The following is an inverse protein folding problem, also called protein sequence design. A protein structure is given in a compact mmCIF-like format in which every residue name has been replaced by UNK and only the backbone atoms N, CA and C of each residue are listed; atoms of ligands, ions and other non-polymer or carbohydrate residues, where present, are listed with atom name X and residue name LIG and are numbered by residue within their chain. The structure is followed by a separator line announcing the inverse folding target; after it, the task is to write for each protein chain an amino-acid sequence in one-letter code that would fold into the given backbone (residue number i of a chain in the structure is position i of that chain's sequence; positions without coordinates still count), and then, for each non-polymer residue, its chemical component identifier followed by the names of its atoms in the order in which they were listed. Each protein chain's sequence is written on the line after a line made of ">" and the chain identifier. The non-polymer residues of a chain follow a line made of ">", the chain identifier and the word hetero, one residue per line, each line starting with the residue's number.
data_IF_538228994398
#
_entry.id   IF_538228994398
#
_cell.length_a   1.000
_cell.length_b   1.000
_cell.length_c   1.000
_cell.angle_alpha   90.00
_cell.angle_beta   90.00
_cell.angle_gamma   90.00
#
_symmetry.space_group_name_H-M   'P 1'
#
loop_
_entity.id
_entity.type
_entity.pdbx_description
1 polymer ?
#
# COMPACT_ATOMS: atom_id res chain seq x y z
N UNK A 1 17.74 -4.16 0.96
CA UNK A 1 19.23 -5.33 1.22
C UNK A 1 19.06 -6.37 2.09
N UNK A 2 18.13 -6.90 2.53
CA UNK A 2 17.80 -8.19 3.34
C UNK A 2 17.60 -9.07 1.88
N UNK A 3 16.54 -9.05 1.45
CA UNK A 3 15.67 -9.58 -0.16
C UNK A 3 16.97 -9.47 -0.72
N UNK A 4 17.59 -9.18 -1.54
CA UNK A 4 18.92 -9.13 -2.13
C UNK A 4 19.33 -10.07 -1.89
N UNK A 5 20.21 -10.35 -0.31
CA UNK A 5 21.28 -11.21 -0.48
C UNK A 5 20.36 -12.82 -0.17
N UNK A 6 19.04 -12.75 -0.12
CA UNK A 6 18.36 -14.40 -0.18
C UNK A 6 17.83 -14.15 -2.14
N UNK A 7 18.59 -13.56 -2.83
CA UNK A 7 18.30 -13.55 -4.11
C UNK A 7 16.83 -13.28 -4.71
N UNK A 8 16.06 -12.65 -4.11
CA UNK A 8 15.27 -11.48 -4.67
C UNK A 8 15.57 -10.58 -5.70
N UNK A 9 15.03 -10.60 -6.95
CA UNK A 9 14.66 -9.24 -7.82
C UNK A 9 13.91 -8.00 -6.53
N UNK A 10 14.38 -7.38 -6.62
CA UNK A 10 13.70 -6.57 -6.11
C UNK A 10 13.21 -4.90 -6.89
N UNK A 11 12.66 -4.18 -6.49
CA UNK A 11 11.76 -3.40 -7.58
C UNK A 11 10.60 -2.44 -6.98
N UNK A 12 11.22 -1.08 -6.88
CA UNK A 12 10.70 -0.03 -6.52
C UNK A 12 9.71 0.28 -7.58
N UNK A 13 8.20 0.92 -7.57
CA UNK A 13 7.70 1.66 -8.87
C UNK A 13 6.96 2.49 -8.36
N UNK A 14 7.46 3.82 -8.85
CA UNK A 14 6.57 4.82 -7.89
C UNK A 14 5.61 5.93 -8.69
N UNK A 15 4.73 5.93 -8.35
CA UNK A 15 4.05 7.33 -9.19
C UNK A 15 4.09 8.51 -8.50
N UNK A 16 4.88 8.94 -7.00
CA UNK A 16 5.04 9.64 -7.00
C UNK A 16 6.82 10.45 -7.00
N UNK A 17 6.68 11.61 -7.24
CA UNK A 17 7.92 11.96 -8.00
C UNK A 17 8.83 11.57 -6.39
N UNK A 18 10.40 12.02 -7.32
CA UNK A 18 11.32 12.07 -6.07
C UNK A 18 11.48 13.17 -5.23
N UNK A 19 10.82 12.55 -4.05
CA UNK A 19 11.00 13.77 -2.65
C UNK A 19 12.13 14.04 -2.20
N UNK A 20 11.77 15.93 -2.71
CA UNK A 20 13.38 16.86 -2.33
C UNK A 20 13.81 16.10 -1.38
N UNK A 21 13.97 16.80 0.36
CA UNK A 21 14.60 17.06 0.94
C UNK A 21 14.42 15.73 2.09
N UNK A 22 13.14 15.54 1.51
CA UNK A 22 12.44 14.11 2.70
C UNK A 22 13.19 13.00 1.60
N UNK A 23 13.83 13.05 0.55
CA UNK A 23 13.76 11.97 -0.39
C UNK A 23 14.99 11.33 0.11
N UNK A 24 16.16 11.52 1.08
CA UNK A 24 16.85 10.91 1.93
C UNK A 24 16.68 9.84 2.27
N UNK A 25 15.12 9.96 3.43
CA UNK A 25 15.18 8.42 4.06
C UNK A 25 14.38 7.57 3.03
N UNK A 26 13.46 8.18 2.14
CA UNK A 26 12.80 7.22 1.00
C UNK A 26 14.41 6.56 0.35
N UNK A 27 15.02 7.78 -0.59
CA UNK A 27 16.42 6.96 -1.19
C UNK A 27 17.63 5.95 -0.01
N UNK A 28 17.45 5.93 1.41
CA UNK A 28 17.76 5.08 2.11
C UNK A 28 17.49 3.59 2.22
N UNK A 29 15.42 4.28 2.40
CA UNK A 29 15.28 2.59 2.33
C UNK A 29 14.76 1.66 1.30
N UNK A 30 14.66 2.52 -0.18
CA UNK A 30 14.53 2.32 -1.19
C UNK A 30 16.41 2.05 -2.37
N UNK A 31 17.14 2.79 -1.83
CA UNK A 31 18.34 3.05 -2.60
C UNK A 31 19.16 1.34 -2.25
N UNK A 32 18.40 0.36 -2.14
CA UNK A 32 19.23 -1.17 -2.08
C UNK A 32 17.98 -2.11 -3.17
N UNK A 33 16.90 -1.22 -3.32
CA UNK A 33 16.45 -1.91 -4.67
C UNK A 33 17.05 -2.21 -6.13
N UNK A 34 16.64 -3.64 -6.85
CA UNK A 34 17.24 -3.45 -7.69
C UNK A 34 17.00 -2.55 -9.03
N UNK A 35 16.22 -2.06 -9.38
CA UNK A 35 15.50 -1.80 -10.35
C UNK A 35 14.71 -0.62 -9.54
N UNK A 36 14.40 1.00 -10.11
CA UNK A 36 13.46 1.78 -9.07
C UNK A 36 13.17 2.70 -10.43
N UNK A 37 11.95 3.24 -10.09
CA UNK A 37 11.11 3.91 -11.52
C UNK A 37 10.15 4.88 -10.93
N UNK A 38 10.47 6.01 -11.04
CA UNK A 38 9.46 7.19 -11.45
C UNK A 38 8.25 7.13 -12.48
N UNK A 39 7.08 7.39 -12.28
CA UNK A 39 6.30 8.03 -12.99
C UNK A 39 5.47 9.05 -13.45
N UNK A 40 5.62 9.66 -13.88
CA UNK A 40 4.81 11.06 -13.93
C UNK A 40 3.41 10.87 -15.49
N UNK A 41 2.63 9.30 -14.86
CA UNK A 41 1.65 9.30 -15.82
C UNK A 41 0.88 9.49 -14.75
N UNK A 42 -0.91 10.17 -15.43
CA UNK A 42 -2.12 10.79 -14.86
C UNK A 42 -2.60 9.93 -13.65
N UNK A 43 -2.20 8.51 -13.71
CA UNK A 43 -2.80 7.44 -13.10
C UNK A 43 -2.08 6.27 -12.60
N UNK A 44 -2.40 5.56 -10.82
CA UNK A 44 -1.85 4.80 -10.77
C UNK A 44 -1.96 3.54 -11.85
N UNK A 45 -2.57 3.59 -12.79
CA UNK A 45 -3.13 1.81 -13.67
C UNK A 45 -1.81 2.11 -14.84
N UNK A 46 -1.31 2.93 -14.53
CA UNK A 46 0.03 2.94 -15.45
C UNK A 46 1.21 1.93 -14.80
N UNK A 47 1.07 1.96 -13.59
CA UNK A 47 2.32 0.76 -12.95
C UNK A 47 1.53 -0.45 -13.47
N UNK A 48 0.68 -0.65 -13.30
CA UNK A 48 0.33 -2.25 -13.80
C UNK A 48 1.25 -2.52 -15.31
N UNK A 49 1.14 -1.76 -16.09
CA UNK A 49 1.78 -2.30 -17.74
C UNK A 49 3.31 -2.59 -17.11
N UNK A 50 4.20 -1.83 -16.78
CA UNK A 50 5.44 -2.23 -16.07
C UNK A 50 5.88 -3.28 -14.86
N UNK A 51 4.30 -4.13 -13.94
CA UNK A 51 4.04 -5.38 -13.34
C UNK A 51 4.05 -6.68 -14.32
N UNK A 52 3.70 -6.63 -15.23
CA UNK A 52 3.40 -7.49 -16.43
C UNK A 52 4.18 -8.50 -17.02
N UNK A 53 5.55 -7.90 -17.59
CA UNK A 53 6.46 -8.32 -17.50
C UNK A 53 7.42 -8.90 -16.68
N UNK A 54 7.26 -8.48 -15.49
CA UNK A 54 7.87 -9.14 -14.44
C UNK A 54 7.46 -10.07 -14.34
N UNK A 55 6.51 -10.49 -13.93
CA UNK A 55 5.74 -11.48 -13.48
C UNK A 55 6.05 -12.79 -14.09
N UNK A 56 6.25 -12.18 -15.74
CA UNK A 56 6.42 -12.76 -16.76
C UNK A 56 8.01 -13.49 -16.07
N UNK A 57 8.43 -12.43 -15.94
CA UNK A 57 10.05 -12.53 -16.14
C UNK A 57 10.85 -13.75 -14.58
N UNK A 58 10.10 -13.49 -13.72
CA UNK A 58 10.12 -13.75 -12.32
C UNK A 58 8.94 -14.84 -11.28
N UNK A 59 9.35 -16.02 -11.91
CA UNK A 59 8.05 -16.65 -11.42
C UNK A 59 8.01 -17.01 -10.03
N UNK A 60 9.21 -16.80 -9.34
CA UNK A 60 9.76 -16.91 -7.88
C UNK A 60 11.02 -16.06 -7.45
N UNK A 61 11.09 -15.40 -6.36
CA UNK A 61 11.92 -14.47 -5.48
C UNK A 61 11.89 -13.01 -6.14
N UNK A 62 10.98 -12.51 -6.54
CA UNK A 62 10.39 -11.05 -6.65
C UNK A 62 10.12 -10.18 -5.41
N UNK A 63 10.06 -9.31 -4.99
CA UNK A 63 9.54 -8.45 -3.97
C UNK A 63 9.35 -6.89 -4.96
N UNK A 64 8.25 -7.18 -4.93
CA UNK A 64 7.65 -5.68 -5.92
C UNK A 64 6.96 -4.72 -4.95
N UNK A 65 7.22 -3.39 -4.55
CA UNK A 65 7.15 -2.22 -4.13
C UNK A 65 6.33 -1.46 -5.23
N UNK A 66 4.98 -1.33 -5.19
CA UNK A 66 4.33 -0.52 -6.17
C UNK A 66 4.39 0.69 -5.01
N UNK A 67 4.43 2.14 -5.50
CA UNK A 67 4.06 3.50 -4.33
C UNK A 67 2.87 4.10 -5.37
N UNK A 68 1.72 4.46 -4.78
CA UNK A 68 0.92 4.74 -5.62
C UNK A 68 0.47 6.41 -5.13
N UNK A 69 0.05 6.68 -5.69
CA UNK A 69 -0.74 8.27 -5.39
C UNK A 69 -2.04 8.12 -4.27
N UNK A 70 -2.70 6.87 -4.96
CA UNK A 70 -4.33 5.98 -4.26
C UNK A 70 -5.06 8.10 -4.22
N UNK A 71 -5.19 7.93 -2.79
CA UNK A 71 -6.27 9.50 -2.46
C UNK A 71 -5.76 10.51 -1.90
N UNK A 72 -4.49 10.62 -2.05
CA UNK A 72 -3.72 11.87 -1.69
C UNK A 72 -4.48 13.05 -2.26
N UNK A 73 -4.46 14.24 -1.67
CA UNK A 73 -4.60 15.54 -1.83
C UNK A 73 -4.02 15.87 -3.23
N UNK A 74 -4.40 16.61 -3.79
CA UNK A 74 -6.05 17.19 -4.56
C UNK A 74 -6.74 15.83 -5.17
N UNK A 75 -7.96 15.59 -3.99
CA UNK A 75 -8.69 14.02 -4.45
C UNK A 75 -9.63 14.04 -5.98
N UNK A 76 -9.93 15.26 -6.42
CA UNK A 76 -10.57 15.88 -7.56
C UNK A 76 -9.42 15.39 -8.99
N UNK A 77 -8.43 15.95 -8.66
CA UNK A 77 -7.32 15.78 -9.51
C UNK A 77 -7.16 14.54 -9.73
N UNK A 78 -6.87 13.47 -8.60
CA UNK A 78 -6.62 12.12 -8.80
C UNK A 78 -7.05 11.08 -9.37
N UNK A 79 -8.22 11.44 -10.38
CA UNK A 79 -9.31 10.18 -10.98
C UNK A 79 -9.97 11.20 -12.22
N UNK A 80 -10.06 10.45 -13.07
CA UNK A 80 -10.73 10.80 -14.12
C UNK A 80 -12.32 10.53 -14.40
N UNK A 81 -13.08 11.06 -15.49
CA UNK A 81 -14.36 10.98 -15.18
C UNK A 81 -14.86 10.05 -14.93
N UNK A 82 -13.96 8.29 -15.90
CA UNK A 82 -14.68 7.17 -15.80
C UNK A 82 -14.38 6.85 -13.89
N UNK A 83 -13.98 6.97 -13.38
CA UNK A 83 -14.12 6.69 -11.68
C UNK A 83 -14.81 7.44 -10.98
N UNK A 84 -15.55 8.84 -11.51
CA UNK A 84 -16.91 9.37 -10.51
C UNK A 84 -17.95 8.76 -10.96
N UNK A 85 -18.40 7.86 -9.51
CA UNK A 85 -19.29 7.26 -9.21
C UNK A 85 -19.86 8.26 -8.41
N UNK A 86 -19.24 8.90 -7.30
CA UNK A 86 -20.09 9.86 -6.36
C UNK A 86 -19.83 11.41 -7.25
N UNK A 87 -21.32 12.30 -6.75
CA UNK A 87 -21.17 13.46 -6.95
C UNK A 87 -22.33 14.05 -6.19
N UNK A 88 -22.28 15.45 -6.13
CA UNK A 88 -21.59 16.48 -6.40
C UNK A 88 -20.35 15.90 -6.10
N UNK A 89 -19.14 16.61 -6.96
CA UNK A 89 -17.50 16.28 -6.50
C UNK A 89 -16.75 17.56 -6.31
N UNK A 90 -17.56 18.62 -7.03
CA UNK A 90 -16.39 19.94 -6.96
C UNK A 90 -16.40 20.95 -5.76
N UNK A 91 -14.95 21.23 -5.90
CA UNK A 91 -14.75 22.25 -4.44
C UNK A 91 -13.57 22.83 -4.77
N UNK A 92 -13.50 23.81 -4.16
CA UNK A 92 -12.08 24.80 -3.72
C UNK A 92 -11.74 24.84 -2.41
N UNK A 93 -10.12 24.72 -2.25
CA UNK A 93 -9.68 24.41 -0.73
C UNK A 93 -10.89 25.55 0.16
N UNK A 94 -10.88 26.37 -0.33
CA UNK A 94 -11.33 27.79 0.35
C UNK A 94 -12.89 27.68 0.85
N UNK A 95 -13.48 26.46 -0.04
CA UNK A 95 -14.79 25.88 -0.05
C UNK A 95 -15.04 24.81 0.31
N UNK A 96 -14.17 24.27 0.95
CA UNK A 96 -13.77 22.65 1.17
C UNK A 96 -15.28 22.70 2.65
N UNK A 97 -14.86 23.46 3.67
CA UNK A 97 -15.76 23.09 4.72
C UNK A 97 -17.30 23.19 4.67
N UNK A 98 -17.93 23.96 3.42
CA UNK A 98 -19.11 24.67 2.92
C UNK A 98 -20.01 23.57 2.15
N UNK A 99 -18.78 23.11 0.87
CA UNK A 99 -19.14 21.54 0.48
C UNK A 99 -18.34 20.33 0.99
N UNK A 100 -18.66 20.13 1.88
CA UNK A 100 -17.97 19.04 3.19
C UNK A 100 -18.38 17.50 1.99
N UNK A 101 -19.59 17.76 1.68
CA UNK A 101 -19.97 16.39 0.99
C UNK A 101 -19.11 16.04 0.14
N UNK A 102 -19.27 17.23 -0.94
CA UNK A 102 -18.48 17.12 -2.24
C UNK A 102 -16.85 16.47 -2.36
N UNK A 103 -16.36 17.20 -1.27
CA UNK A 103 -15.05 16.35 -0.62
C UNK A 103 -15.14 15.18 -0.31
N UNK A 104 -15.77 14.76 0.64
CA UNK A 104 -16.18 13.13 0.40
C UNK A 104 -16.33 11.92 -0.30
N UNK A 105 -17.55 12.94 -1.41
CA UNK A 105 -17.41 12.15 -2.85
C UNK A 105 -16.15 11.99 -4.07
N UNK A 106 -15.44 13.52 -3.87
CA UNK A 106 -14.26 13.26 -4.74
C UNK A 106 -13.33 12.18 -3.78
N UNK A 107 -13.15 12.30 -2.62
CA UNK A 107 -12.00 11.14 -2.07
C UNK A 107 -12.77 10.13 -1.88
N UNK A 108 -14.15 9.45 -2.31
CA UNK A 108 -14.70 8.18 -2.66
C UNK A 108 -14.31 7.63 -4.14
N UNK A 109 -14.52 8.93 -4.94
CA UNK A 109 -14.38 8.62 -6.28
C UNK A 109 -12.79 7.89 -6.28
N UNK A 110 -11.62 8.58 -5.68
CA UNK A 110 -10.49 8.10 -5.03
C UNK A 110 -10.26 6.47 -4.78
N UNK A 111 -10.89 6.18 -3.98
CA UNK A 111 -11.07 4.69 -3.59
C UNK A 111 -11.81 3.79 -4.82
N UNK A 112 -12.84 4.34 -5.46
CA UNK A 112 -12.99 3.33 -7.05
C UNK A 112 -11.83 3.38 -7.10
N UNK A 113 -11.44 4.42 -7.94
CA UNK A 113 -10.21 4.03 -8.62
C UNK A 113 -8.93 3.23 -8.12
N UNK A 114 -8.81 3.59 -6.80
CA UNK A 114 -7.70 2.43 -6.37
C UNK A 114 -7.87 1.11 -6.07
N UNK A 115 -9.65 0.62 -5.92
CA UNK A 115 -10.00 -0.46 -6.04
C UNK A 115 -10.04 -1.17 -7.30
N UNK A 116 -10.24 -0.64 -8.89
CA UNK A 116 -10.15 -0.65 -10.05
C UNK A 116 -8.41 -1.26 -10.26
N UNK A 117 -7.37 -0.18 -9.42
CA UNK A 117 -5.90 -0.92 -9.66
C UNK A 117 -5.84 -2.15 -8.93
N UNK A 118 -6.65 -2.26 -7.67
CA UNK A 118 -6.09 -3.73 -7.10
C UNK A 118 -6.96 -4.93 -7.92
N UNK A 119 -8.33 -4.76 -8.22
CA UNK A 119 -8.68 -5.95 -9.49
C UNK A 119 -7.77 -6.30 -10.32
N UNK A 120 -7.25 -5.41 -10.87
CA UNK A 120 -6.52 -5.26 -12.08
C UNK A 120 -5.02 -6.07 -11.86
N UNK A 121 -4.59 -5.49 -10.86
CA UNK A 121 -3.24 -5.84 -10.15
C UNK A 121 -3.76 -7.80 -9.67
N UNK A 122 -4.32 -7.90 -9.13
CA UNK A 122 -4.95 -9.30 -8.53
C UNK A 122 -5.34 -10.18 -10.17
N UNK A 123 -5.75 -9.32 -10.85
CA UNK A 123 -6.30 -10.41 -12.68
C UNK A 123 -5.03 -10.77 -12.97
N UNK A 124 -3.97 -9.48 -12.72
CA UNK A 124 -2.16 -9.94 -13.14
C UNK A 124 -1.48 -11.29 -12.36
N UNK A 125 -1.90 -11.31 -11.03
CA UNK A 125 -1.56 -12.19 -10.64
C UNK A 125 -2.00 -13.69 -9.74
N UNK A 126 -3.20 -13.51 -10.04
CA UNK A 126 -4.51 -14.90 -10.04
C UNK A 126 -3.31 -16.36 -10.16
N UNK A 127 -2.99 -16.48 -11.49
CA UNK A 127 -2.30 -17.62 -12.14
C UNK A 127 -0.36 -18.12 -11.64
N UNK A 128 -0.38 -17.02 -10.86
CA UNK A 128 1.31 -16.98 -9.88
C UNK A 128 1.03 -17.30 -8.48
N UNK A 129 2.35 -17.56 -8.05
CA UNK A 129 2.11 -17.97 -6.51
C UNK A 129 2.68 -17.02 -5.81
N UNK A 130 1.76 -15.96 -5.72
CA UNK A 130 1.96 -14.57 -4.95
C UNK A 130 0.76 -13.82 -4.09
N UNK A 131 1.62 -13.12 -3.01
CA UNK A 131 0.92 -12.55 -1.54
C UNK A 131 1.22 -11.23 -2.40
N UNK A 132 -0.31 -10.21 -2.01
CA UNK A 132 -0.01 -8.91 -2.02
C UNK A 132 -0.37 -8.48 -0.87
N UNK A 133 0.94 -7.50 0.12
CA UNK A 133 0.18 -6.46 1.14
C UNK A 133 -0.09 -5.13 0.97
N UNK A 134 -1.50 -4.95 1.00
CA UNK A 134 -1.77 -3.22 1.01
C UNK A 134 -1.94 -2.61 2.04
N UNK A 135 -1.48 -1.56 2.32
CA UNK A 135 -1.22 -0.86 3.99
C UNK A 135 -1.26 0.83 3.03
N UNK A 136 -2.12 1.47 3.70
CA UNK A 136 -2.25 2.71 3.25
C UNK A 136 -1.35 3.37 4.66
N UNK A 137 -0.50 4.84 4.10
CA UNK A 137 1.04 5.56 5.05
C UNK A 137 0.44 6.35 6.35
N UNK A 138 -1.17 6.73 5.91
CA UNK A 138 -1.89 7.56 6.90
C UNK A 138 -3.31 7.10 6.16
N UNK A 139 -4.26 7.90 7.42
CA UNK A 139 -5.60 7.96 6.66
C UNK A 139 -5.95 9.73 6.91
N UNK A 140 -7.07 10.43 6.67
CA UNK A 140 -7.39 11.46 6.25
C UNK A 140 -8.54 12.13 7.14
N UNK A 141 -8.38 12.96 7.48
CA UNK A 141 -9.18 14.17 7.60
C UNK A 141 -10.34 14.85 6.90
N UNK A 142 -11.77 14.29 6.63
CA UNK A 142 -12.65 14.33 5.50
C UNK A 142 -13.74 15.79 5.96
N UNK A 143 -13.01 16.82 6.74
CA UNK A 143 -13.79 17.68 7.32
C UNK A 143 -14.23 17.08 9.14
N UNK A 144 -14.41 16.26 9.66
CA UNK A 144 -14.06 16.16 11.07
C UNK A 144 -13.43 16.92 12.10
N UNK A 145 -13.90 17.27 12.98
CA UNK A 145 -13.50 18.34 14.09
C UNK A 145 -12.98 19.87 13.08
N UNK A 146 -14.28 19.60 12.27
CA UNK A 146 -13.44 21.32 11.22
C UNK A 146 -12.23 21.30 10.69
N UNK A 147 -11.61 20.11 10.38
CA UNK A 147 -10.36 20.23 9.91
C UNK A 147 -10.17 18.85 8.49
N UNK A 148 -9.51 18.89 7.47
CA UNK A 148 -9.23 18.43 6.81
C UNK A 148 -7.38 18.12 6.14
N UNK A 149 -7.64 17.22 5.29
CA UNK A 149 -5.86 16.37 5.23
C UNK A 149 -5.26 15.63 6.54
N UNK A 150 -4.26 15.46 6.64
CA UNK A 150 -3.57 15.19 7.47
C UNK A 150 -2.46 15.78 8.08
N UNK A 151 -1.62 15.11 8.84
CA UNK A 151 -0.04 15.37 9.87
C UNK A 151 -0.49 17.00 10.42
N UNK A 152 -1.82 17.21 10.88
CA UNK A 152 -2.52 18.49 11.56
C UNK A 152 -2.76 17.76 12.79
N UNK A 153 -1.86 19.04 13.95
CA UNK A 153 -1.98 18.66 15.16
C UNK A 153 -0.39 18.57 15.52
N UNK A 154 0.57 18.56 14.59
CA UNK A 154 2.15 18.61 14.58
C UNK A 154 2.41 17.05 15.22
N UNK A 155 1.56 16.46 15.67
CA UNK A 155 2.73 14.73 15.71
C UNK A 155 1.71 13.84 15.23
N UNK A 156 0.28 14.19 14.58
CA UNK A 156 -0.67 13.47 13.55
C UNK A 156 -1.32 12.29 14.67
N UNK A 157 -0.87 12.63 15.89
CA UNK A 157 -1.49 11.65 16.84
C UNK A 157 -2.82 11.52 17.57
N UNK A 158 -3.51 12.92 17.04
CA UNK A 158 -4.58 13.26 18.33
C UNK A 158 -5.78 13.03 17.32
N UNK A 159 -5.78 12.63 16.01
CA UNK A 159 -7.24 12.18 15.23
C UNK A 159 -7.50 10.92 14.76
N UNK A 160 -8.47 9.99 15.26
CA UNK A 160 -8.09 8.47 15.24
C UNK A 160 -8.19 8.19 13.78
N UNK A 161 -8.75 8.82 13.18
CA UNK A 161 -9.28 9.20 11.33
C UNK A 161 -7.87 8.90 11.11
N UNK A 162 -7.05 9.66 11.21
CA UNK A 162 -5.63 9.79 10.07
C UNK A 162 -5.12 8.38 10.57
N UNK A 163 -4.90 7.84 12.04
CA UNK A 163 -4.30 6.60 12.40
C UNK A 163 -5.37 5.43 11.98
N UNK A 164 -6.47 5.06 11.47
CA UNK A 164 -7.01 4.14 11.04
C UNK A 164 -7.11 3.73 9.71
N UNK A 165 -6.27 2.83 9.27
CA UNK A 165 -5.95 2.46 7.71
C UNK A 165 -6.21 1.76 7.40
N UNK A 166 -6.33 1.20 6.45
CA UNK A 166 -6.60 -0.12 5.38
C UNK A 166 -5.12 -0.99 5.63
N UNK A 167 -5.15 -2.28 6.23
CA UNK A 167 -4.14 -3.14 6.14
C UNK A 167 -4.44 -4.37 5.72
N UNK A 168 -4.46 -4.80 4.62
CA UNK A 168 -4.85 -6.39 4.59
C UNK A 168 -3.87 -6.92 3.78
N UNK A 169 -4.23 -8.32 3.41
CA UNK A 169 -3.27 -9.38 2.46
C UNK A 169 -4.44 -9.94 1.24
N UNK A 170 -4.08 -10.01 -0.09
CA UNK A 170 -4.58 -10.11 -0.80
C UNK A 170 -3.57 -11.55 -1.50
N UNK A 171 -3.76 -13.12 -1.36
CA UNK A 171 -3.74 -14.38 -2.11
C UNK A 171 -3.49 -14.98 -3.36
N UNK A 172 -3.26 -15.61 -4.01
CA UNK A 172 -3.51 -16.19 -5.04
C UNK A 172 -3.78 -17.71 -4.54
N UNK A 173 -4.98 -18.49 -5.45
CA UNK A 173 -5.21 -19.83 -5.10
C UNK A 173 -3.96 -20.76 -5.36
N UNK A 174 -3.24 -20.26 -5.59
CA UNK A 174 -1.81 -21.48 -6.05
C UNK A 174 -1.24 -20.92 -4.64
N UNK A 175 -1.12 -20.00 -4.19
CA UNK A 175 0.13 -19.15 -3.18
C UNK A 175 -0.83 -20.13 -1.69
N UNK A 176 -2.17 -20.14 -1.56
CA UNK A 176 -3.07 -20.88 -0.64
C UNK A 176 -2.91 -22.00 -0.65
N UNK A 177 -2.63 -22.89 -1.57
CA UNK A 177 -2.72 -24.40 -2.18
C UNK A 177 -0.86 -24.69 -1.50
N UNK A 178 0.40 -23.52 -1.64
CA UNK A 178 1.51 -23.97 -1.54
C UNK A 178 1.82 -23.57 0.17
N UNK A 179 1.49 -22.38 0.84
CA UNK A 179 1.63 -21.78 1.88
C UNK A 179 0.40 -22.03 3.07
N UNK A 180 0.37 -22.74 3.23
CA UNK A 180 -1.49 -22.82 3.76
C UNK A 180 -1.42 -22.57 5.25
N UNK A 181 -0.04 -22.69 6.03
CA UNK A 181 0.44 -22.35 7.30
C UNK A 181 0.27 -20.78 7.16
N UNK A 182 0.62 -20.53 6.24
CA UNK A 182 0.68 -18.78 6.22
C UNK A 182 -1.06 -17.99 5.56
N UNK A 183 -1.61 -18.71 4.79
CA UNK A 183 -3.06 -18.39 4.87
C UNK A 183 -3.64 -18.33 6.81
N UNK A 184 -3.44 -19.76 7.17
CA UNK A 184 -4.34 -19.92 8.23
C UNK A 184 -3.77 -18.88 9.25
N UNK A 185 -2.34 -18.50 9.35
CA UNK A 185 -1.94 -17.58 10.55
C UNK A 185 -2.28 -16.03 10.18
N UNK A 186 -2.67 -15.88 8.93
CA UNK A 186 -3.28 -14.40 8.52
C UNK A 186 -4.84 -14.50 8.78
N UNK A 187 -5.23 -15.24 8.49
CA UNK A 187 -6.88 -15.83 8.82
C UNK A 187 -6.87 -15.60 10.19
N UNK A 188 -6.20 -16.40 11.01
CA UNK A 188 -6.35 -16.27 12.66
C UNK A 188 -6.06 -15.18 12.79
N UNK A 189 -4.93 -13.58 12.64
CA UNK A 189 -4.82 -12.76 13.12
C UNK A 189 -5.81 -11.69 12.66
N UNK A 190 -6.59 -12.11 11.41
CA UNK A 190 -7.57 -11.17 11.11
C UNK A 190 -9.12 -11.27 12.30
N UNK A 191 -9.04 -12.42 12.57
CA UNK A 191 -10.12 -12.66 13.69
C UNK A 191 -9.80 -12.39 15.12
N UNK A 192 -8.31 -12.45 15.10
CA UNK A 192 -8.13 -11.76 16.53
C UNK A 192 -8.39 -10.91 17.78
N UNK A 193 -9.10 -10.19 16.97
CA UNK A 193 -9.02 -8.37 17.91
C UNK A 193 -7.99 -7.95 18.28
N UNK A 194 -7.19 -8.01 17.35
CA UNK A 194 -5.42 -7.15 17.73
C UNK A 194 -5.60 -6.47 16.78
N UNK A 195 -5.14 -5.04 17.00
CA UNK A 195 -4.52 -4.36 16.33
C UNK A 195 -3.14 -4.69 15.82
N UNK A 196 -3.00 -4.24 14.75
CA UNK A 196 -1.60 -3.79 13.58
C UNK A 196 -1.42 -2.36 13.35
N UNK A 197 -0.19 -2.49 13.89
CA UNK A 197 0.43 -1.05 13.39
C UNK A 197 1.17 -1.08 12.08
N UNK A 198 1.57 0.03 11.61
CA UNK A 198 3.15 -0.05 10.70
C UNK A 198 3.98 -1.12 11.15
N UNK A 199 4.17 -1.01 12.46
CA UNK A 199 5.49 -1.93 13.01
C UNK A 199 5.68 -3.22 12.44
N UNK A 200 4.55 -3.92 12.46
CA UNK A 200 4.32 -5.40 12.03
C UNK A 200 4.66 -5.38 10.27
N UNK A 201 4.62 -4.30 9.74
CA UNK A 201 4.94 -4.81 7.89
C UNK A 201 6.31 -5.08 7.95
N UNK A 202 7.30 -4.40 8.38
CA UNK A 202 8.68 -5.02 7.88
C UNK A 202 9.02 -6.49 8.39
N UNK A 203 8.60 -6.97 9.43
CA UNK A 203 8.49 -8.37 10.04
C UNK A 203 8.22 -9.26 9.35
N UNK A 204 6.48 -8.86 9.48
CA UNK A 204 5.60 -9.61 8.27
C UNK A 204 6.19 -9.73 6.87
N UNK A 205 6.50 -8.86 6.55
CA UNK A 205 7.42 -9.04 4.78
C UNK A 205 8.28 -9.49 4.50
N UNK A 206 9.60 -9.67 6.09
CA UNK A 206 10.48 -10.35 5.69
C UNK A 206 9.86 -12.05 5.85
N UNK A 207 9.23 -12.37 6.72
CA UNK A 207 8.73 -13.70 7.08
C UNK A 207 7.98 -14.51 6.18
N UNK A 208 7.03 -13.18 5.20
CA UNK A 208 6.60 -13.47 3.58
C UNK A 208 7.32 -14.22 2.75
N UNK A 209 8.67 -13.34 2.79
CA UNK A 209 9.63 -14.02 2.02
C UNK A 209 10.42 -14.76 2.12
N UNK A 210 10.18 -16.03 3.54
CA UNK A 210 10.58 -17.18 3.82
C UNK A 210 12.14 -16.66 4.36
N UNK A 211 12.48 -15.77 4.62
CA UNK A 211 13.64 -14.94 4.96
C UNK A 211 13.99 -15.07 7.01
N UNK A 212 14.70 -15.48 6.81
CA UNK A 212 14.97 -15.81 8.33
C UNK A 212 16.42 -14.81 8.97
N UNK A 213 16.14 -13.96 9.76
CA UNK A 213 16.82 -12.59 10.42
C UNK A 213 16.97 -12.37 11.90
N UNK A 214 17.77 -12.24 12.22
CA UNK A 214 18.14 -11.34 13.77
C UNK A 214 17.38 -9.95 13.75
N UNK A 215 17.31 -9.23 12.77
CA UNK A 215 16.70 -8.03 12.31
C UNK A 215 15.33 -8.28 12.72
N UNK A 216 14.28 -9.24 12.27
CA UNK A 216 13.20 -9.95 12.20
C UNK A 216 13.06 -9.64 13.99
N UNK A 217 11.82 -8.97 14.71
CA UNK A 217 10.95 -9.28 15.77
C UNK A 217 9.65 -10.29 15.76
N UNK A 218 9.96 -11.67 16.44
CA UNK A 218 8.78 -12.31 15.82
C UNK A 218 7.47 -11.78 16.62
N UNK A 219 6.95 -11.18 17.71
CA UNK A 219 6.15 -10.35 18.60
C UNK A 219 5.73 -9.32 17.58
N UNK A 220 6.36 -9.15 16.21
CA UNK A 220 5.51 -8.08 15.44
C UNK A 220 6.00 -8.54 14.13
N UNK A 221 6.04 -9.79 13.86
CA UNK A 221 5.37 -10.99 12.43
C UNK A 221 4.02 -11.29 12.65
N UNK A 222 3.18 -10.70 11.79
CA UNK A 222 1.79 -11.46 11.63
C UNK A 222 1.35 -12.76 11.43
N UNK A 223 2.49 -13.20 10.70
CA UNK A 223 2.38 -14.71 10.49
C UNK A 223 2.96 -15.76 11.88
N UNK A 224 3.71 -14.98 12.36
CA UNK A 224 4.19 -15.48 13.89
C UNK A 224 4.88 -17.14 13.45
N UNK A 225 5.26 -16.81 11.78
CA UNK A 225 6.22 -18.28 11.44
C UNK A 225 7.74 -17.54 11.35
N UNK A 226 7.41 -16.36 11.72
CA UNK A 226 9.31 -15.83 11.29
C UNK A 226 10.10 -16.00 12.67
N UNK A 227 10.27 -17.21 13.26
CA UNK A 227 10.72 -17.24 14.59
C UNK A 227 11.80 -17.93 14.07
N UNK A 228 13.42 -17.33 14.78
CA UNK A 228 14.39 -18.22 14.62
C UNK A 228 13.97 -19.29 15.60
N UNK A 229 14.43 -20.87 15.49
CA UNK A 229 14.64 -22.00 16.41
C UNK A 229 15.74 -21.43 16.95
#
# INVERSE_FOLDING_TARGET
>A
PLFNKHGFMTCFYSRQNKLGRSGHLTDALIGSSKDIRYFSSPTDQDLLKETEPLFKTYQHGLLLLLHTTGSHYDYRGNYTETFKVFAPDEYTPESMMEHRQNVINAYDNTIVKTDDFLAKLYAQLKDHDAIVVYVSDHGQLLGEHGRFLHAIGGTGTEYPEQKNIPFFFWYSDLFAEKHGDIVAALKHASTSGKIFTHDYLYHTVIALGGIRSKAVEPQLDITGLGTLD
#
